data_IF_626403642656
#
_entry.id   IF_626403642656
#
_cell.length_a   1.000
_cell.length_b   1.000
_cell.length_c   1.000
_cell.angle_alpha   90.00
_cell.angle_beta   90.00
_cell.angle_gamma   90.00
#
_symmetry.space_group_name_H-M   'P 1'
#
loop_
_entity.id
_entity.type
_entity.pdbx_description
1 polymer ?
#
# COMPACT_ATOMS: atom_id res chain seq x y z
N UNK A 1 11.68 21.93 12.55
CA UNK A 1 11.54 20.45 13.47
C UNK A 1 12.57 19.53 13.22
N UNK A 2 13.52 19.28 14.17
CA UNK A 2 13.89 17.92 14.00
C UNK A 2 13.77 16.91 13.82
N UNK A 3 14.10 15.49 12.67
CA UNK A 3 13.32 14.84 11.92
C UNK A 3 13.68 13.59 12.47
N UNK A 4 13.30 12.57 13.03
CA UNK A 4 13.65 11.60 13.82
C UNK A 4 12.90 10.21 12.80
N UNK A 5 13.26 9.54 12.08
CA UNK A 5 12.81 8.13 11.98
C UNK A 5 13.25 6.75 12.34
N UNK A 6 12.27 6.43 12.78
CA UNK A 6 11.91 5.04 13.53
C UNK A 6 11.91 3.74 12.49
N UNK A 7 12.97 2.78 12.63
CA UNK A 7 12.85 1.31 12.08
C UNK A 7 12.91 0.33 12.92
N UNK A 8 12.56 -0.98 12.59
CA UNK A 8 13.26 -2.49 13.46
C UNK A 8 14.89 -2.49 12.54
N UNK A 9 15.21 -2.14 10.98
CA UNK A 9 16.23 -2.19 10.48
C UNK A 9 17.07 -0.69 10.07
N UNK A 10 17.59 -0.18 11.24
CA UNK A 10 18.05 0.99 10.96
C UNK A 10 19.65 0.71 9.33
N UNK A 11 20.17 -0.26 9.75
CA UNK A 11 21.22 -0.47 8.73
C UNK A 11 20.77 -0.89 7.43
N UNK A 12 19.58 -0.93 7.04
CA UNK A 12 18.94 -0.90 5.73
C UNK A 12 18.06 0.40 5.18
N UNK A 13 18.23 1.14 6.27
CA UNK A 13 17.21 2.45 5.85
C UNK A 13 18.66 3.58 5.06
N UNK A 14 18.46 3.82 4.13
CA UNK A 14 19.08 5.21 3.90
C UNK A 14 17.90 6.10 3.36
N UNK A 15 18.56 7.49 4.30
CA UNK A 15 17.76 8.59 4.65
C UNK A 15 18.36 9.57 3.90
N UNK A 16 17.67 10.77 3.68
CA UNK A 16 17.68 12.15 2.94
C UNK A 16 18.93 12.73 4.71
N UNK A 17 19.88 13.54 4.58
CA UNK A 17 20.68 14.35 5.51
C UNK A 17 19.70 15.16 6.01
N UNK A 18 20.08 14.95 7.10
CA UNK A 18 19.57 15.49 8.67
C UNK A 18 18.61 14.87 9.20
N UNK A 19 17.89 14.03 8.91
CA UNK A 19 17.35 12.74 9.59
C UNK A 19 18.22 11.98 10.59
N UNK A 20 17.85 11.96 11.80
CA UNK A 20 18.38 11.01 12.20
C UNK A 20 17.69 9.37 12.71
N UNK A 21 18.18 8.64 12.04
CA UNK A 21 17.65 6.95 12.42
C UNK A 21 17.82 6.35 13.60
N UNK A 22 16.92 6.24 14.11
CA UNK A 22 17.34 5.60 15.66
C UNK A 22 16.21 3.74 15.22
N UNK A 23 16.74 3.03 16.10
CA UNK A 23 16.21 1.63 16.29
C UNK A 23 15.01 1.91 17.18
N UNK A 24 14.08 1.49 16.65
CA UNK A 24 12.23 1.32 17.33
C UNK A 24 13.01 0.15 18.92
N UNK A 25 12.20 0.20 19.80
CA UNK A 25 12.35 -0.34 21.17
C UNK A 25 13.82 -0.05 21.52
N UNK A 26 14.76 0.81 21.29
CA UNK A 26 15.67 1.26 21.59
C UNK A 26 16.20 2.16 22.71
N UNK A 27 17.35 2.36 23.53
CA UNK A 27 17.16 3.30 24.40
C UNK A 27 17.01 4.79 23.93
N UNK A 28 17.36 4.77 23.02
CA UNK A 28 17.45 6.09 22.43
C UNK A 28 16.08 6.34 22.12
N UNK A 29 15.06 5.29 21.27
CA UNK A 29 13.85 5.53 20.75
C UNK A 29 12.96 5.60 22.19
N UNK A 30 12.99 5.61 23.04
CA UNK A 30 12.13 5.82 24.45
C UNK A 30 12.66 7.66 24.82
N UNK A 31 14.08 7.57 25.02
CA UNK A 31 14.47 8.82 25.05
C UNK A 31 14.35 9.90 24.59
N UNK A 32 14.18 9.80 22.78
CA UNK A 32 13.39 10.72 21.97
C UNK A 32 12.17 11.13 22.20
N UNK A 33 11.49 9.66 22.19
CA UNK A 33 9.89 9.52 22.50
C UNK A 33 9.30 10.64 23.57
N UNK A 34 10.24 10.87 24.40
CA UNK A 34 9.71 11.21 26.03
C UNK A 34 10.22 13.17 25.50
N UNK A 35 10.78 13.32 24.58
CA UNK A 35 11.05 14.60 23.79
C UNK A 35 10.15 15.33 22.76
N UNK A 36 9.89 14.01 21.95
CA UNK A 36 9.31 14.44 20.48
C UNK A 36 7.70 15.72 21.08
N UNK A 37 7.67 16.49 20.36
CA UNK A 37 6.08 16.75 20.36
C UNK A 37 5.17 16.52 19.56
N UNK A 38 5.61 15.88 18.15
CA UNK A 38 4.44 15.97 17.34
C UNK A 38 4.97 13.48 17.22
N UNK A 39 4.52 12.68 17.22
CA UNK A 39 4.77 11.29 16.78
C UNK A 39 3.88 10.84 15.79
N UNK A 40 4.24 10.90 14.51
CA UNK A 40 3.07 10.49 13.41
C UNK A 40 4.22 8.92 13.03
N UNK A 41 2.57 7.90 13.03
CA UNK A 41 3.06 6.74 12.53
C UNK A 41 1.78 6.17 11.11
N UNK A 42 2.44 5.23 10.60
CA UNK A 42 1.65 4.49 9.71
C UNK A 42 0.83 2.97 9.94
N UNK A 43 1.02 2.67 11.34
CA UNK A 43 0.62 1.34 11.72
C UNK A 43 -0.03 2.01 13.88
N UNK A 44 -0.72 0.90 14.36
CA UNK A 44 -0.64 1.02 15.62
C UNK A 44 0.68 1.76 16.60
N UNK A 45 0.11 2.30 17.93
CA UNK A 45 0.86 2.77 18.37
C UNK A 45 1.49 2.16 19.35
N UNK A 46 3.34 2.18 19.35
CA UNK A 46 3.31 1.03 20.11
C UNK A 46 2.88 1.21 21.87
N UNK A 47 2.80 -0.02 22.76
CA UNK A 47 1.89 -0.32 23.69
C UNK A 47 3.11 0.31 25.08
N UNK A 48 4.05 0.40 24.85
CA UNK A 48 5.32 0.98 25.75
C UNK A 48 5.79 2.38 25.34
N UNK A 49 4.78 3.27 24.79
CA UNK A 49 4.77 4.28 24.54
C UNK A 49 3.11 4.85 25.71
N UNK A 50 4.11 6.00 26.46
CA UNK A 50 3.05 6.71 27.38
C UNK A 50 2.92 8.14 26.76
N UNK A 51 2.02 8.68 26.20
CA UNK A 51 2.07 9.80 25.69
C UNK A 51 1.77 10.52 26.96
N UNK A 52 2.40 12.06 26.62
CA UNK A 52 2.58 13.34 27.77
C UNK A 52 1.54 14.15 27.31
N UNK A 53 1.53 15.14 28.33
CA UNK A 53 0.36 16.39 27.73
C UNK A 53 1.41 17.21 26.72
N UNK A 54 0.60 17.61 25.60
CA UNK A 54 1.23 18.58 24.76
C UNK A 54 1.92 18.18 23.51
N UNK A 55 2.12 16.32 23.91
CA UNK A 55 2.46 15.34 22.12
C UNK A 55 1.12 15.27 21.60
N UNK A 56 1.63 15.42 20.65
CA UNK A 56 0.78 14.97 19.43
C UNK A 56 0.48 13.56 18.78
N UNK A 57 -0.33 12.99 18.61
CA UNK A 57 -0.53 11.33 18.34
C UNK A 57 -1.18 11.75 16.82
N UNK A 58 -0.63 11.07 15.42
CA UNK A 58 -1.02 11.45 14.31
C UNK A 58 -0.75 9.85 13.93
N UNK A 59 -1.60 8.62 13.29
CA UNK A 59 -1.56 8.03 12.33
C UNK A 59 -1.85 8.23 10.68
N UNK A 60 -1.32 8.22 9.76
CA UNK A 60 -1.70 7.82 8.75
C UNK A 60 -2.24 6.71 8.11
N UNK A 61 -2.34 5.54 8.72
CA UNK A 61 -2.64 4.57 8.75
C UNK A 61 -1.41 4.02 7.25
N UNK A 62 -1.96 2.79 6.80
CA UNK A 62 -1.30 1.96 5.71
C UNK A 62 -2.15 1.33 4.27
N UNK A 63 -3.52 1.84 4.62
CA UNK A 63 -4.20 1.05 3.09
C UNK A 63 -5.33 2.23 3.31
N UNK A 64 -5.93 2.64 1.85
CA UNK A 64 -6.73 3.41 1.14
C UNK A 64 -7.84 2.64 0.69
N UNK A 65 -9.06 3.64 0.33
CA UNK A 65 -10.33 2.95 -0.64
C UNK A 65 -11.00 2.39 0.21
N UNK A 66 -10.80 2.06 1.52
CA UNK A 66 -11.93 1.00 2.47
C UNK A 66 -12.37 -0.38 2.13
N UNK A 67 -11.65 -0.72 1.30
CA UNK A 67 -12.06 -2.18 0.46
C UNK A 67 -12.43 -3.10 1.87
N UNK A 68 -11.18 -3.63 2.31
CA UNK A 68 -11.25 -4.56 3.50
C UNK A 68 -11.83 -3.93 5.22
N UNK A 69 -12.40 -5.17 5.33
CA UNK A 69 -12.87 -4.73 7.39
C UNK A 69 -11.80 -4.70 7.84
N UNK A 70 -11.43 -4.12 9.03
CA UNK A 70 -10.93 -3.75 9.93
C UNK A 70 -11.06 -3.58 11.59
N UNK A 71 -10.35 -3.50 12.63
CA UNK A 71 -10.65 -3.91 14.21
C UNK A 71 -11.70 -4.50 14.01
N UNK A 72 -12.86 -4.34 15.11
CA UNK A 72 -13.83 -5.04 15.37
C UNK A 72 -14.48 -5.78 14.20
N UNK A 73 -14.58 -5.39 13.12
CA UNK A 73 -15.58 -6.12 12.14
C UNK A 73 -14.61 -7.39 11.30
N UNK A 74 -13.53 -7.29 11.88
CA UNK A 74 -12.97 -8.72 11.39
C UNK A 74 -13.62 -10.23 12.09
N UNK A 75 -13.88 -10.82 11.25
CA UNK A 75 -14.28 -12.00 11.14
C UNK A 75 -13.72 -12.88 12.46
N UNK A 76 -11.99 -12.79 12.31
CA UNK A 76 -11.56 -13.92 13.71
C UNK A 76 -10.74 -12.88 14.75
N UNK A 77 -11.28 -11.65 15.17
CA UNK A 77 -10.90 -11.51 16.45
C UNK A 77 -10.37 -12.24 17.53
N UNK A 78 -9.52 -12.16 17.69
CA UNK A 78 -8.46 -12.39 19.50
C UNK A 78 -9.28 -11.49 20.26
N UNK A 79 -10.09 -11.62 21.36
CA UNK A 79 -10.63 -10.78 22.45
C UNK A 79 -9.72 -9.52 22.85
N UNK A 80 -8.28 -10.43 22.81
CA UNK A 80 -6.98 -9.86 23.64
C UNK A 80 -6.69 -8.60 22.65
N UNK A 81 -6.92 -9.11 21.56
CA UNK A 81 -6.57 -7.89 20.84
C UNK A 81 -7.76 -6.73 20.49
N UNK A 82 -8.89 -7.03 20.00
CA UNK A 82 -9.84 -5.92 20.44
C UNK A 82 -9.66 -5.39 21.40
N UNK A 83 -9.43 -5.79 22.44
CA UNK A 83 -9.62 -4.84 24.04
C UNK A 83 -8.01 -4.30 23.97
N UNK A 84 -7.41 -4.69 23.24
CA UNK A 84 -5.83 -3.45 23.20
C UNK A 84 -6.56 -2.56 22.25
N UNK A 85 -7.29 -2.94 21.16
CA UNK A 85 -7.41 -1.40 20.07
C UNK A 85 -8.19 0.30 20.59
N UNK A 86 -8.67 -0.65 21.96
CA UNK A 86 -8.92 1.21 22.43
C UNK A 86 -7.98 1.66 23.39
N UNK A 87 -7.02 1.10 23.52
CA UNK A 87 -6.18 1.54 24.08
C UNK A 87 -4.70 2.18 23.59
N UNK A 88 -4.70 1.64 22.45
CA UNK A 88 -4.21 2.35 21.47
C UNK A 88 -4.48 3.84 20.54
N UNK A 89 -5.52 3.12 19.98
CA UNK A 89 -6.89 4.63 19.40
C UNK A 89 -6.84 5.67 19.72
N UNK A 90 -7.39 5.25 21.79
CA UNK A 90 -7.54 6.72 22.21
C UNK A 90 -6.63 7.66 22.76
N UNK A 91 -5.49 7.23 22.60
CA UNK A 91 -4.46 7.98 22.23
C UNK A 91 -3.99 9.08 21.21
N UNK A 92 -4.72 8.98 19.74
CA UNK A 92 -4.72 9.74 18.52
C UNK A 92 -5.11 10.39 18.83
N UNK A 93 -4.61 11.99 18.56
CA UNK A 93 -5.38 13.46 18.23
C UNK A 93 -5.40 13.30 16.80
N UNK A 94 -4.98 12.97 15.91
CA UNK A 94 -5.61 12.85 14.26
C UNK A 94 -5.21 11.47 13.88
N UNK A 95 -6.16 11.31 12.63
CA UNK A 95 -6.06 9.69 12.27
C UNK A 95 -6.46 10.21 10.40
N UNK A 96 -5.76 10.33 9.95
CA UNK A 96 -5.33 10.31 8.12
C UNK A 96 -6.86 9.35 7.55
N UNK A 97 -7.85 10.12 6.76
CA UNK A 97 -8.07 9.49 5.97
C UNK A 97 -8.04 9.87 4.25
N UNK A 98 -8.52 9.05 3.82
CA UNK A 98 -8.11 8.31 2.14
C UNK A 98 -9.31 9.17 1.42
N UNK A 99 -10.84 8.79 2.07
CA UNK A 99 -12.42 9.17 1.66
C UNK A 99 -12.89 8.74 2.95
N UNK A 100 -14.02 9.54 2.47
CA UNK A 100 -15.41 9.07 3.12
C UNK A 100 -16.12 8.15 3.81
N UNK A 101 -15.65 7.09 2.98
CA UNK A 101 -16.00 6.01 3.18
C UNK A 101 -15.30 4.95 4.24
N UNK A 102 -13.84 5.43 4.05
CA UNK A 102 -12.98 5.05 5.19
C UNK A 102 -12.95 6.05 6.27
N UNK A 103 -13.62 7.20 6.68
CA UNK A 103 -13.43 7.91 7.90
C UNK A 103 -14.89 7.01 8.37
N UNK A 104 -15.77 6.58 7.67
CA UNK A 104 -17.14 6.01 8.27
C UNK A 104 -16.32 4.77 8.80
N UNK A 105 -16.12 4.13 8.10
CA UNK A 105 -15.12 2.16 8.27
C UNK A 105 -14.17 2.92 9.26
N UNK A 106 -13.64 3.31 9.88
CA UNK A 106 -12.24 3.36 11.08
C UNK A 106 -13.02 3.74 11.93
N UNK A 107 -14.07 5.04 11.76
CA UNK A 107 -14.88 5.36 13.21
C UNK A 107 -15.44 4.67 13.70
N UNK A 108 -16.24 3.78 13.02
CA UNK A 108 -17.15 2.32 13.71
C UNK A 108 -15.93 1.54 14.02
N UNK A 109 -14.94 0.50 13.10
CA UNK A 109 -14.28 -0.21 13.32
C UNK A 109 -13.49 -0.51 14.95
N UNK A 110 -13.11 1.20 14.86
CA UNK A 110 -12.08 1.74 16.17
C UNK A 110 -12.90 2.45 17.17
N UNK A 111 -14.26 2.71 17.50
CA UNK A 111 -14.61 3.72 17.98
C UNK A 111 -14.46 4.55 18.39
N UNK A 112 -13.55 5.49 17.16
CA UNK A 112 -13.12 7.07 17.42
C UNK A 112 -14.29 7.79 17.04
N UNK A 113 -14.10 8.70 17.60
CA UNK A 113 -14.97 10.23 17.00
C UNK A 113 -14.36 11.03 15.81
N UNK A 114 -15.10 11.02 15.05
CA UNK A 114 -15.12 11.75 13.71
C UNK A 114 -14.27 12.62 13.50
N UNK A 115 -14.31 13.72 14.37
CA UNK A 115 -13.36 14.89 14.76
C UNK A 115 -11.78 14.89 14.94
N UNK A 116 -11.40 13.73 15.20
CA UNK A 116 -10.13 13.36 15.02
C UNK A 116 -9.75 13.20 13.09
N UNK A 117 -10.52 12.70 12.70
CA UNK A 117 -10.15 12.31 11.22
C UNK A 117 -9.80 13.76 10.28
N UNK A 118 -8.58 13.01 9.76
CA UNK A 118 -8.51 14.26 8.60
C UNK A 118 -8.63 14.12 7.37
N UNK A 119 -9.34 14.72 6.87
CA UNK A 119 -9.93 14.48 5.26
C UNK A 119 -9.07 15.02 4.48
N UNK A 120 -7.87 14.59 4.78
CA UNK A 120 -6.95 15.08 3.62
C UNK A 120 -6.71 14.82 2.03
N UNK A 121 -6.93 13.07 2.22
CA UNK A 121 -6.09 12.15 1.61
C UNK A 121 -4.65 11.94 1.70
N UNK A 122 -4.22 10.69 1.79
CA UNK A 122 -2.86 9.95 1.95
C UNK A 122 -1.63 10.44 1.78
N UNK A 123 -0.82 11.07 2.48
CA UNK A 123 0.45 11.90 2.03
C UNK A 123 1.20 11.09 0.98
N UNK A 124 0.81 9.60 1.21
CA UNK A 124 2.52 8.76 0.09
C UNK A 124 1.51 9.06 -1.38
N UNK A 125 0.50 9.47 -1.32
CA UNK A 125 -0.31 9.57 -2.60
C UNK A 125 -0.11 10.85 -3.74
N UNK A 126 0.41 12.08 -2.35
CA UNK A 126 0.56 13.51 -3.31
C UNK A 126 1.45 13.34 -4.34
N UNK A 127 2.44 11.94 -4.51
CA UNK A 127 2.99 11.96 -6.28
C UNK A 127 2.39 11.62 -7.36
N UNK A 128 1.30 11.11 -7.19
CA UNK A 128 0.58 10.85 -8.33
C UNK A 128 -0.09 12.46 -9.31
N UNK A 129 -0.35 13.14 -8.28
CA UNK A 129 -0.69 14.37 -8.92
C UNK A 129 0.33 15.08 -9.80
N UNK A 130 1.82 15.13 -9.68
CA UNK A 130 2.81 16.05 -10.42
C UNK A 130 3.75 14.84 -10.93
N UNK A 131 4.15 15.27 -11.41
CA UNK A 131 5.45 14.52 -12.39
C UNK A 131 6.52 14.63 -11.58
N UNK A 132 7.21 13.56 -11.53
CA UNK A 132 8.26 13.16 -10.84
C UNK A 132 9.26 12.42 -11.83
N UNK A 133 10.01 12.68 -12.58
CA UNK A 133 11.22 12.03 -13.32
C UNK A 133 12.11 11.51 -12.54
N UNK A 134 12.07 11.74 -12.01
CA UNK A 134 13.23 11.48 -10.96
C UNK A 134 12.89 10.35 -9.97
N UNK A 135 11.78 9.91 -9.70
CA UNK A 135 11.68 8.82 -9.15
C UNK A 135 11.34 7.70 -10.08
N UNK A 136 11.07 7.76 -11.96
CA UNK A 136 11.30 6.93 -12.56
C UNK A 136 12.72 6.53 -12.42
N UNK A 137 13.04 6.99 -13.01
CA UNK A 137 14.88 7.34 -13.09
C UNK A 137 15.43 6.31 -12.46
N UNK A 138 14.90 6.88 -10.48
CA UNK A 138 16.02 6.00 -9.20
C UNK A 138 15.17 4.07 -9.88
N UNK A 139 13.98 3.75 -9.82
CA UNK A 139 13.60 3.18 -9.85
C UNK A 139 14.46 2.06 -10.99
N UNK A 140 14.52 2.87 -12.45
CA UNK A 140 15.07 2.18 -13.32
C UNK A 140 16.51 2.26 -13.10
N UNK A 141 17.75 2.84 -13.25
CA UNK A 141 18.86 3.02 -12.32
C UNK A 141 19.27 1.64 -11.13
N UNK A 142 18.13 1.68 -10.08
CA UNK A 142 18.54 0.02 -9.27
C UNK A 142 17.81 -0.90 -9.78
N UNK A 143 17.26 -0.77 -10.77
CA UNK A 143 17.11 -1.89 -11.74
C UNK A 143 18.33 -2.27 -12.71
N UNK A 144 19.10 -1.38 -13.25
CA UNK A 144 19.60 -0.91 -14.11
C UNK A 144 18.56 -1.80 -15.61
N UNK A 145 17.67 -1.33 -15.85
CA UNK A 145 16.73 -0.85 -16.81
C UNK A 145 16.58 -0.03 -17.66
N UNK A 146 16.79 -0.04 -19.36
CA UNK A 146 16.44 1.10 -19.73
C UNK A 146 14.47 1.74 -19.42
N UNK A 147 14.86 3.43 -19.97
CA UNK A 147 13.99 4.40 -19.92
C UNK A 147 12.58 4.15 -20.93
N UNK A 148 12.67 2.96 -22.05
CA UNK A 148 11.78 2.39 -23.04
C UNK A 148 11.30 1.36 -22.00
N UNK A 149 11.86 0.55 -20.86
CA UNK A 149 11.41 -0.47 -20.24
C UNK A 149 10.11 -0.71 -19.37
N UNK A 150 8.97 -1.58 -19.91
CA UNK A 150 7.74 -1.14 -19.66
C UNK A 150 7.75 -2.43 -18.09
N UNK A 151 7.23 -2.16 -17.21
CA UNK A 151 7.19 -2.58 -15.90
C UNK A 151 5.68 -3.17 -15.60
N UNK A 152 5.74 -4.06 -15.23
CA UNK A 152 4.13 -5.12 -14.97
C UNK A 152 4.84 -5.11 -13.11
N UNK A 153 3.93 -4.48 -12.30
CA UNK A 153 4.23 -4.67 -10.77
C UNK A 153 3.23 -5.72 -10.70
N UNK A 154 3.81 -6.43 -9.98
CA UNK A 154 3.25 -7.90 -9.34
C UNK A 154 3.70 -8.03 -7.67
N UNK A 155 2.30 -7.49 -7.16
CA UNK A 155 2.29 -7.38 -5.79
C UNK A 155 1.11 -7.96 -5.06
N UNK A 156 1.04 -9.57 -4.78
CA UNK A 156 0.16 -10.38 -4.41
C UNK A 156 0.05 -9.80 -2.70
N UNK A 157 -1.17 -9.55 -1.89
CA UNK A 157 -1.26 -9.22 -0.52
C UNK A 157 -1.04 -10.44 0.43
N UNK A 158 -0.44 -9.98 1.61
CA UNK A 158 0.21 -11.31 2.31
C UNK A 158 -1.41 -11.59 3.26
N UNK A 159 -1.73 -13.18 3.05
CA UNK A 159 -2.72 -13.77 3.86
C UNK A 159 -2.54 -14.54 4.61
N UNK A 160 -3.29 -14.73 5.74
CA UNK A 160 -2.97 -15.33 7.60
C UNK A 160 -3.66 -16.57 7.41
N UNK A 161 -4.09 -16.93 6.30
CA UNK A 161 -4.80 -18.10 6.23
C UNK A 161 -4.30 -18.93 5.02
N UNK A 162 -3.72 -18.67 4.10
CA UNK A 162 -2.93 -19.22 2.95
C UNK A 162 -1.96 -20.71 3.04
N UNK A 163 -2.47 -21.40 3.18
CA UNK A 163 -0.90 -22.83 3.19
C UNK A 163 -0.10 -22.23 2.38
N UNK A 164 1.26 -22.40 3.07
CA UNK A 164 2.37 -21.85 1.95
C UNK A 164 2.77 -23.00 0.80
N UNK A 165 1.58 -23.49 0.55
CA UNK A 165 2.15 -24.12 -0.68
C UNK A 165 1.03 -23.95 -1.74
N UNK A 166 0.71 -22.62 -2.07
CA UNK A 166 -0.46 -22.07 -2.80
C UNK A 166 0.54 -21.44 -3.16
N UNK A 167 1.13 -21.24 -3.95
CA UNK A 167 2.32 -20.35 -5.11
C UNK A 167 1.62 -19.73 -6.49
N UNK A 168 1.60 -18.77 -6.87
CA UNK A 168 1.35 -18.17 -7.78
C UNK A 168 1.71 -19.12 -8.99
N UNK A 169 1.72 -19.37 -10.15
CA UNK A 169 2.64 -20.19 -10.91
C UNK A 169 2.81 -19.24 -11.61
N UNK A 170 4.47 -18.99 -11.47
CA UNK A 170 5.46 -17.87 -12.37
C UNK A 170 5.50 -17.81 -13.46
N UNK A 171 4.98 -19.12 -14.07
CA UNK A 171 5.50 -19.35 -15.49
C UNK A 171 3.90 -18.26 -16.80
N UNK A 172 2.99 -18.25 -15.99
CA UNK A 172 1.94 -17.43 -16.46
C UNK A 172 2.62 -15.70 -16.26
N UNK A 173 3.29 -15.50 -15.34
CA UNK A 173 4.31 -13.98 -15.80
C UNK A 173 4.77 -14.14 -16.87
N UNK A 174 6.06 -15.28 -17.20
CA UNK A 174 6.77 -14.99 -18.09
C UNK A 174 6.18 -15.59 -18.96
N UNK A 175 5.04 -15.83 -19.47
CA UNK A 175 4.24 -15.97 -21.00
C UNK A 175 3.42 -14.47 -20.70
N UNK A 176 2.63 -14.18 -20.04
CA UNK A 176 2.56 -12.40 -20.36
C UNK A 176 3.62 -11.37 -20.39
N UNK A 177 5.18 -11.47 -20.40
CA UNK A 177 6.12 -11.07 -20.66
C UNK A 177 5.90 -10.76 -22.47
N UNK A 178 6.36 -12.24 -22.76
CA UNK A 178 6.69 -12.86 -24.31
C UNK A 178 5.59 -12.11 -25.06
N UNK A 179 4.33 -12.48 -24.49
CA UNK A 179 3.03 -11.77 -25.01
C UNK A 179 2.82 -10.35 -25.50
N UNK A 180 3.09 -9.73 -24.18
CA UNK A 180 3.45 -8.05 -23.70
C UNK A 180 4.27 -7.53 -24.66
N UNK A 181 5.67 -7.98 -25.24
CA UNK A 181 6.19 -7.67 -25.75
C UNK A 181 6.41 -7.98 -27.22
N UNK A 182 5.46 -9.18 -27.76
CA UNK A 182 4.98 -9.52 -28.94
C UNK A 182 4.25 -8.50 -29.79
N UNK A 183 3.36 -8.07 -28.65
CA UNK A 183 2.19 -7.15 -28.75
C UNK A 183 2.47 -5.43 -29.09
N UNK A 184 3.41 -5.25 -28.36
CA UNK A 184 3.85 -4.00 -27.91
C UNK A 184 5.28 -3.62 -28.83
N UNK A 185 6.19 -4.22 -28.89
CA UNK A 185 7.66 -4.21 -29.64
C UNK A 185 8.57 -3.76 -28.42
N UNK A 186 8.31 -3.46 -27.20
CA UNK A 186 8.78 -2.89 -26.23
C UNK A 186 9.16 -4.34 -24.99
N UNK A 187 10.66 -3.60 -24.48
CA UNK A 187 10.50 -4.45 -23.33
C UNK A 187 9.98 -4.12 -22.48
N UNK A 188 9.91 -5.61 -21.54
CA UNK A 188 8.85 -5.59 -20.10
C UNK A 188 9.54 -6.67 -19.03
N UNK A 189 9.43 -6.27 -18.12
CA UNK A 189 9.94 -7.12 -16.68
C UNK A 189 8.78 -6.99 -15.82
N UNK A 190 8.79 -7.89 -14.91
CA UNK A 190 7.70 -8.08 -13.87
C UNK A 190 8.84 -7.55 -12.57
N UNK A 191 8.37 -6.87 -11.51
CA UNK A 191 8.40 -6.95 -10.31
C UNK A 191 7.91 -7.28 -9.61
N UNK A 192 8.40 -8.39 -8.66
CA UNK A 192 7.86 -9.56 -8.14
C UNK A 192 8.08 -8.73 -6.62
N UNK A 193 6.95 -8.39 -6.08
CA UNK A 193 6.70 -8.13 -4.73
C UNK A 193 6.33 -8.79 -3.49
N UNK A 194 6.53 -9.53 -2.69
CA UNK A 194 5.76 -10.73 -2.43
C UNK A 194 6.55 -11.03 -0.79
N UNK A 195 5.77 -11.35 0.48
CA UNK A 195 6.74 -11.37 1.56
C UNK A 195 7.20 -13.08 1.43
N UNK A 196 6.68 -13.63 0.27
CA UNK A 196 7.49 -14.97 -0.20
C UNK A 196 8.50 -15.43 -1.13
N UNK A 197 8.48 -13.94 -2.13
CA UNK A 197 9.65 -13.98 -3.20
C UNK A 197 11.22 -15.19 -2.90
N UNK A 198 11.99 -14.79 -1.92
CA UNK A 198 13.00 -15.54 -1.80
C UNK A 198 12.55 -17.00 -1.13
N UNK A 199 11.35 -17.51 -1.02
CA UNK A 199 11.41 -19.23 -0.62
C UNK A 199 10.84 -19.88 -2.08
N UNK A 200 10.13 -18.97 -2.84
CA UNK A 200 9.39 -19.50 -4.51
C UNK A 200 10.69 -19.40 -5.57
N UNK A 201 11.56 -19.28 -5.07
CA UNK A 201 12.82 -18.85 -6.20
C UNK A 201 13.51 -19.82 -6.47
N UNK A 202 13.59 -21.29 -5.90
CA UNK A 202 14.75 -22.68 -6.19
C UNK A 202 14.76 -23.02 -7.51
N UNK A 203 13.29 -22.68 -8.52
CA UNK A 203 13.21 -23.05 -9.95
C UNK A 203 14.27 -21.52 -10.77
N UNK A 204 14.77 -22.07 -12.22
CA UNK A 204 15.15 -21.40 -12.62
C UNK A 204 14.26 -20.12 -13.14
N UNK A 205 14.21 -19.41 -12.39
CA UNK A 205 12.92 -17.85 -12.96
C UNK A 205 13.93 -17.51 -14.24
N UNK A 206 12.29 -16.59 -14.79
CA UNK A 206 12.92 -15.60 -16.02
C UNK A 206 13.48 -14.43 -15.51
N UNK A 207 15.06 -14.44 -16.23
CA UNK A 207 15.33 -12.94 -15.66
C UNK A 207 14.81 -11.81 -15.56
N UNK A 208 14.05 -11.62 -16.38
CA UNK A 208 12.76 -11.03 -16.68
C UNK A 208 11.97 -10.50 -15.29
N UNK A 209 11.42 -11.60 -14.77
CA UNK A 209 11.10 -11.26 -12.94
C UNK A 209 12.04 -11.16 -11.74
N UNK A 210 11.88 -9.76 -11.99
CA UNK A 210 13.25 -9.28 -10.54
C UNK A 210 12.24 -8.80 -9.03
N UNK A 211 13.01 -9.11 -7.67
CA UNK A 211 12.95 -8.98 -6.94
C UNK A 211 12.12 -7.37 -6.66
N UNK A 212 11.41 -7.29 -6.34
CA UNK A 212 10.05 -6.17 -5.96
C UNK A 212 10.55 -5.66 -4.59
N UNK A 213 11.02 -6.70 -3.58
CA UNK A 213 11.34 -6.49 -2.31
C UNK A 213 12.47 -5.48 -2.16
N UNK A 214 13.32 -5.80 -3.18
CA UNK A 214 14.99 -5.36 -3.30
C UNK A 214 14.69 -3.63 -3.26
N UNK A 215 13.72 -3.16 -3.48
CA UNK A 215 13.52 -1.55 -3.44
C UNK A 215 12.67 -1.38 -2.18
N UNK A 216 13.02 -0.15 -1.33
CA UNK A 216 12.35 -0.33 -0.28
C UNK A 216 10.65 -0.19 -0.25
N UNK A 217 10.66 1.36 -0.99
CA UNK A 217 9.91 2.77 -1.09
C UNK A 217 8.35 1.55 -2.79
N UNK A 218 7.31 1.32 -1.58
CA UNK A 218 6.58 1.24 -2.80
C UNK A 218 5.71 2.09 -3.31
N UNK A 219 5.55 3.35 -2.92
CA UNK A 219 5.13 4.74 -4.14
C UNK A 219 6.02 4.59 -4.96
N UNK A 220 7.47 4.94 -5.09
CA UNK A 220 8.34 4.62 -6.29
C UNK A 220 8.16 3.35 -7.33
N UNK A 221 7.46 2.41 -7.20
CA UNK A 221 7.06 0.96 -7.58
C UNK A 221 5.65 1.22 -8.21
N UNK A 222 4.89 1.60 -7.69
CA UNK A 222 3.27 1.91 -8.02
C UNK A 222 3.62 3.35 -9.31
N UNK A 223 4.52 4.21 -8.61
CA UNK A 223 4.44 5.26 -9.40
C UNK A 223 5.12 5.06 -10.98
N UNK A 224 6.13 4.13 -11.08
CA UNK A 224 6.64 3.79 -12.06
C UNK A 224 6.46 2.90 -13.10
N UNK A 225 5.49 2.00 -12.62
CA UNK A 225 5.02 0.36 -13.14
C UNK A 225 3.70 0.84 -14.47
N UNK A 226 3.56 0.20 -15.45
CA UNK A 226 2.29 0.76 -16.69
C UNK A 226 1.79 0.16 -16.26
N UNK A 227 1.40 -1.30 -15.16
CA UNK A 227 0.31 -2.70 -15.42
C UNK A 227 0.47 -2.82 -13.52
N UNK A 228 -0.70 -2.87 -13.18
CA UNK A 228 -0.65 -3.30 -11.61
C UNK A 228 -1.48 -4.86 -11.78
N UNK A 229 -0.83 -5.56 -11.15
CA UNK A 229 -1.49 -7.27 -10.77
C UNK A 229 -1.41 -7.50 -9.04
N UNK A 230 -2.49 -7.50 -8.59
CA UNK A 230 -2.49 -7.85 -7.35
C UNK A 230 -4.09 -8.97 -6.82
N UNK A 231 -3.85 -8.93 -5.82
CA UNK A 231 -5.46 -9.32 -5.29
C UNK A 231 -5.91 -8.79 -4.39
N UNK A 232 -6.21 -8.78 -3.00
CA UNK A 232 -7.02 -7.52 -2.19
C UNK A 232 -6.39 -6.38 -1.59
N UNK A 233 -5.35 -6.74 -2.44
CA UNK A 233 -4.06 -5.28 -1.38
C UNK A 233 -5.18 -3.96 -1.49
N UNK A 234 -4.65 -3.07 -0.81
CA UNK A 234 -5.15 -1.73 -0.91
C UNK A 234 -4.20 -0.97 -1.70
N UNK A 235 -2.84 -1.21 -2.22
CA UNK A 235 -2.44 -0.49 -3.14
C UNK A 235 -2.89 -0.13 -4.87
N UNK A 236 -4.18 -0.98 -4.54
CA UNK A 236 -5.39 -0.46 -6.33
C UNK A 236 -5.67 0.66 -5.66
N UNK A 237 -6.01 1.31 -4.48
CA UNK A 237 -5.98 2.81 -4.36
C UNK A 237 -5.68 3.55 -4.95
N UNK A 238 -4.28 3.41 -4.60
CA UNK A 238 -2.69 4.08 -4.61
C UNK A 238 -2.80 4.73 -6.23
N UNK A 239 -2.79 3.30 -6.74
CA UNK A 239 -2.08 3.34 -8.04
C UNK A 239 -3.40 3.43 -9.07
N UNK A 240 -4.75 3.15 -8.54
CA UNK A 240 -6.20 3.65 -9.74
C UNK A 240 -5.39 5.51 -9.83
N UNK A 241 -5.03 6.16 -9.00
CA UNK A 241 -4.90 7.66 -9.13
C UNK A 241 -3.79 7.79 -10.29
N UNK A 242 -3.59 6.70 -10.94
CA UNK A 242 -2.56 6.94 -11.94
C UNK A 242 -3.55 6.71 -13.47
N UNK A 243 -4.66 5.96 -13.27
CA UNK A 243 -5.20 5.68 -14.41
C UNK A 243 -4.95 4.24 -14.95
N UNK A 244 -4.01 3.89 -14.58
CA UNK A 244 -3.36 2.54 -15.54
C UNK A 244 -3.93 1.78 -14.87
N UNK A 245 -3.89 0.30 -16.46
CA UNK A 245 -4.88 -0.76 -15.96
C UNK A 245 -4.31 -1.75 -14.16
N UNK A 246 -5.53 -2.17 -13.69
CA UNK A 246 -5.25 -3.01 -12.33
C UNK A 246 -5.80 -3.74 -12.77
N UNK A 247 -5.14 -5.05 -12.52
CA UNK A 247 -6.14 -6.81 -12.43
C UNK A 247 -6.13 -7.39 -11.11
N UNK A 248 -7.21 -7.50 -10.51
CA UNK A 248 -7.24 -8.45 -9.47
C UNK A 248 -7.36 -9.54 -9.78
N UNK A 249 -6.42 -10.41 -9.37
CA UNK A 249 -6.72 -12.07 -9.06
C UNK A 249 -7.63 -12.36 -8.09
N UNK A 250 -8.61 -13.43 -8.52
CA UNK A 250 -9.57 -13.84 -7.99
C UNK A 250 -9.65 -15.62 -7.20
N UNK A 251 -8.60 -16.20 -7.57
CA UNK A 251 -8.20 -17.33 -7.20
C UNK A 251 -8.59 -17.81 -6.01
N UNK A 252 -8.58 -16.48 -4.70
CA UNK A 252 -8.80 -17.14 -3.18
C UNK A 252 -9.89 -16.08 -2.86
N UNK A 253 -10.81 -15.59 -3.87
CA UNK A 253 -11.89 -14.70 -3.63
C UNK A 253 -13.05 -15.37 -2.25
N UNK A 254 -13.22 -16.61 -2.34
CA UNK A 254 -14.18 -17.37 -1.46
C UNK A 254 -13.44 -17.15 0.12
N UNK A 255 -12.20 -17.78 -0.26
CA UNK A 255 -11.79 -17.86 0.90
C UNK A 255 -11.40 -16.90 2.14
N UNK A 256 -11.31 -15.47 1.50
CA UNK A 256 -10.52 -14.36 1.73
C UNK A 256 -11.75 -14.14 2.42
N UNK A 257 -13.17 -14.30 1.40
CA UNK A 257 -14.31 -13.90 1.89
C UNK A 257 -15.09 -14.48 3.16
N UNK A 258 -14.37 -15.59 3.43
CA UNK A 258 -14.98 -16.81 4.47
C UNK A 258 -14.30 -16.69 5.65
N UNK A 259 -13.32 -16.68 5.39
CA UNK A 259 -12.10 -17.26 6.59
C UNK A 259 -10.64 -15.98 6.97
N UNK A 260 -10.86 -14.93 6.18
CA UNK A 260 -9.85 -14.20 6.56
C UNK A 260 -10.31 -12.85 7.13
N UNK A 261 -10.83 -11.43 6.71
CA UNK A 261 -10.91 -10.14 6.93
C UNK A 261 -12.21 -10.01 6.11
N UNK A 262 -12.72 -10.65 4.96
CA UNK A 262 -14.10 -10.12 4.60
C UNK A 262 -13.71 -8.49 3.46
N UNK A 263 -14.66 -8.17 2.96
CA UNK A 263 -14.82 -6.67 2.87
C UNK A 263 -15.94 -5.69 3.32
N UNK A 264 -15.58 -4.74 3.19
CA UNK A 264 -16.47 -3.41 3.82
C UNK A 264 -17.27 -3.08 2.36
N UNK A 265 -16.86 -2.65 1.45
CA UNK A 265 -17.08 -2.34 0.11
C UNK A 265 -17.63 -3.86 -0.23
N UNK A 266 -18.49 -4.03 -0.89
CA UNK A 266 -18.84 -5.01 -1.87
C UNK A 266 -17.74 -5.44 -2.82
N UNK A 267 -17.11 -6.28 -3.05
CA UNK A 267 -16.17 -6.69 -4.17
C UNK A 267 -16.81 -6.64 -5.55
N UNK A 268 -17.96 -6.68 -5.86
CA UNK A 268 -18.58 -6.75 -6.91
C UNK A 268 -18.59 -5.37 -7.59
N UNK A 269 -18.69 -4.19 -6.77
CA UNK A 269 -18.23 -2.41 -6.59
C UNK A 269 -17.32 -2.13 -7.42
N UNK A 270 -16.05 -3.01 -6.80
CA UNK A 270 -14.69 -2.75 -7.58
C UNK A 270 -14.55 -2.40 -8.63
N UNK A 271 -13.79 -1.58 -9.56
CA UNK A 271 -14.12 -0.59 -10.84
C UNK A 271 -13.00 -1.71 -11.47
N UNK A 272 -11.66 -2.44 -10.96
CA UNK A 272 -11.03 -3.18 -11.50
C UNK A 272 -11.27 -4.55 -12.06
N UNK A 273 -9.97 -4.60 -13.32
CA UNK A 273 -10.45 -6.02 -13.73
C UNK A 273 -10.38 -6.90 -13.29
N UNK A 274 -11.19 -8.12 -13.48
CA UNK A 274 -11.17 -9.36 -12.32
C UNK A 274 -10.58 -10.49 -13.28
N UNK A 275 -9.76 -10.85 -12.92
CA UNK A 275 -9.00 -11.61 -13.16
C UNK A 275 -9.25 -13.36 -12.22
N UNK A 276 -10.07 -14.30 -13.08
CA UNK A 276 -10.30 -15.22 -12.13
C UNK A 276 -9.23 -16.16 -11.79
N UNK A 277 -8.34 -16.28 -12.62
CA UNK A 277 -6.63 -17.23 -12.26
C UNK A 277 -5.86 -16.68 -13.58
N UNK A 278 -4.68 -16.87 -12.40
CA UNK A 278 -3.08 -15.96 -13.15
C UNK A 278 -3.07 -16.42 -14.57
N UNK A 279 -3.84 -17.68 -15.10
CA UNK A 279 -3.71 -18.23 -16.31
C UNK A 279 -4.14 -17.72 -17.33
N UNK A 280 -5.44 -16.69 -17.18
CA UNK A 280 -5.94 -15.72 -17.67
C UNK A 280 -5.34 -14.51 -17.97
N UNK A 281 -3.88 -13.97 -17.54
CA UNK A 281 -3.39 -12.95 -17.34
C UNK A 281 -2.80 -12.49 -18.51
N UNK A 282 -1.78 -13.51 -19.08
CA UNK A 282 -1.56 -13.29 -20.47
C UNK A 282 -2.23 -12.53 -21.52
N UNK A 283 -3.58 -13.04 -21.68
CA UNK A 283 -4.59 -12.64 -22.59
C UNK A 283 -5.08 -11.29 -22.28
N UNK A 284 -5.46 -10.64 -20.52
CA UNK A 284 -5.96 -10.05 -19.82
C UNK A 284 -4.99 -8.30 -20.41
N UNK A 285 -4.06 -9.02 -19.87
CA UNK A 285 -2.69 -7.86 -19.84
C UNK A 285 -2.23 -6.96 -21.46
N UNK A 286 -2.52 -8.26 -22.48
CA UNK A 286 -2.28 -7.89 -23.96
C UNK A 286 -3.45 -6.90 -24.40
N UNK A 287 -4.60 -7.17 -24.09
CA UNK A 287 -6.26 -6.62 -24.43
C UNK A 287 -6.18 -5.04 -23.43
N UNK A 288 -5.56 -5.16 -22.67
CA UNK A 288 -6.18 -4.00 -21.47
C UNK A 288 -4.83 -2.62 -21.24
N UNK A 289 -3.37 -3.29 -21.96
CA UNK A 289 -2.33 -2.65 -21.52
C UNK A 289 -2.54 -1.59 -21.69
N UNK A 290 -2.78 -0.47 -22.72
CA UNK A 290 -3.16 0.48 -23.54
C UNK A 290 -4.35 1.27 -22.85
N UNK A 291 -5.67 0.92 -22.34
CA UNK A 291 -6.68 1.67 -22.03
C UNK A 291 -6.54 2.49 -20.72
N UNK A 292 -7.45 3.50 -20.65
CA UNK A 292 -7.30 4.83 -19.96
C UNK A 292 -8.36 4.44 -19.17
N UNK A 293 -8.29 4.36 -17.76
CA UNK A 293 -9.28 4.17 -16.51
C UNK A 293 -9.43 4.66 -15.93
N UNK A 294 -9.04 6.46 -16.02
CA UNK A 294 -9.07 7.62 -15.21
C UNK A 294 -10.36 7.96 -15.22
N UNK A 295 -11.36 7.77 -16.14
CA UNK A 295 -12.54 8.24 -16.02
C UNK A 295 -13.08 7.04 -15.49
N UNK A 296 -13.52 5.89 -15.17
CA UNK A 296 -13.64 4.41 -14.51
C UNK A 296 -13.19 4.81 -13.11
N UNK A 297 -11.74 5.35 -12.86
CA UNK A 297 -11.90 5.17 -11.46
C UNK A 297 -12.25 6.61 -10.68
N UNK A 298 -11.91 7.77 -11.41
CA UNK A 298 -12.77 8.91 -10.81
C UNK A 298 -14.04 8.70 -10.19
N UNK A 299 -15.33 7.85 -10.74
CA UNK A 299 -16.62 7.57 -10.69
C UNK A 299 -16.70 7.07 -9.15
N UNK A 300 -15.50 5.74 -9.40
CA UNK A 300 -15.57 5.19 -8.24
C UNK A 300 -14.57 6.31 -7.12
N UNK A 301 -13.90 7.13 -7.07
CA UNK A 301 -13.52 7.57 -5.76
C UNK A 301 -14.16 8.90 -5.69
N UNK A 302 -14.60 9.04 -6.79
CA UNK A 302 -16.47 10.11 -6.21
C UNK A 302 -16.76 9.19 -5.36
N UNK A 303 -17.84 7.91 -5.99
CA UNK A 303 -18.69 7.06 -4.84
C UNK A 303 -17.99 7.43 -3.88
N UNK A 304 -16.94 6.83 -3.38
CA UNK A 304 -15.82 6.51 -2.08
C UNK A 304 -15.83 8.51 -1.05
N UNK A 305 -16.15 8.84 -1.99
CA UNK A 305 -15.75 10.31 -1.37
C UNK A 305 -14.78 10.51 -1.28
N UNK A 306 -13.85 10.31 -1.95
CA UNK A 306 -12.16 10.77 -1.69
C UNK A 306 -11.55 12.00 -1.51
N UNK A 307 -10.58 11.78 -0.47
CA UNK A 307 -9.82 13.12 -0.16
C UNK A 307 -8.56 13.24 -0.93
N UNK A 308 -7.76 12.92 -1.85
CA UNK A 308 -6.70 12.54 -2.60
C UNK A 308 -6.99 13.61 -3.87
N UNK A 309 -6.06 14.95 -3.36
CA UNK A 309 -5.78 15.99 -4.09
C UNK A 309 -4.70 16.39 -4.46
N UNK A 310 -3.56 15.68 -4.10
CA UNK A 310 -2.24 15.75 -4.28
C UNK A 310 -1.44 16.57 -3.27
N UNK A 311 -2.48 16.91 -1.75
CA UNK A 311 -1.82 18.06 -1.20
C UNK A 311 -1.62 17.85 0.43
N UNK A 312 -2.31 16.63 0.63
CA UNK A 312 -2.28 15.71 1.96
C UNK A 312 -1.10 16.03 2.63
N UNK A 313 0.13 16.23 2.27
CA UNK A 313 1.43 16.48 3.00
C UNK A 313 1.19 18.13 3.43
N UNK A 314 0.94 19.02 2.51
CA UNK A 314 0.76 20.56 2.96
C UNK A 314 -0.21 20.64 3.53
N UNK A 315 -1.64 20.14 3.71
CA UNK A 315 -2.25 20.73 4.82
C UNK A 315 -2.35 19.85 6.35
N UNK A 316 -1.73 19.01 6.29
CA UNK A 316 -1.17 18.16 7.62
C UNK A 316 -0.06 19.23 8.43
N UNK A 317 0.50 19.28 7.82
CA UNK A 317 1.81 20.33 7.70
C UNK A 317 1.10 21.29 8.81
N UNK A 318 0.10 21.64 7.83
CA UNK A 318 -0.49 23.06 8.24
C UNK A 318 -1.38 22.94 9.94
N UNK A 319 -2.05 22.02 9.82
CA UNK A 319 -2.40 21.11 11.38
C UNK A 319 -1.62 21.08 12.29
N UNK A 320 -0.51 20.50 11.91
CA UNK A 320 0.16 20.30 13.49
C UNK A 320 1.48 21.36 13.25
N UNK A 321 1.24 22.37 13.02
CA UNK A 321 1.89 23.84 13.12
C UNK A 321 1.01 25.09 13.77
N UNK A 322 -0.31 24.75 14.06
CA UNK A 322 -0.91 25.25 14.81
C UNK A 322 -2.25 25.28 15.97
#
# INVERSE_FOLDING_TARGET
YELIWVTRFPETCTMRTGITVVRQRSLSYFKLFLRCGIFITNDMIDEALVKKRGQIFLTTWHGGGAYKKVGKETINEDKTFAANFDKWYKRLDYFVSSCQACTDMYAEAFSLDRKIFLETGTPRNDIFFSKHPEIKKRVQDFYHISEQTKILLFAPSFQMTAPEKEQYDLRYLSETIDRLEEATKNNWIVLYRSHYFREETNESLDERILDGNAYYEMQDLLYTSDLLVTDFSSCIWDFALTGRPVFLLENRLKEYEQMDRGFFVPYDTWPYLKCKDIAALPDMAVKYRDEDFTTLYKQHFETMGSFEKGTACEQILHILEN
#
